data_IF_230858039248
#
_entry.id   IF_230858039248
#
_cell.length_a   1.000
_cell.length_b   1.000
_cell.length_c   1.000
_cell.angle_alpha   90.00
_cell.angle_beta   90.00
_cell.angle_gamma   90.00
#
_symmetry.space_group_name_H-M   'P 1'
#
loop_
_entity.id
_entity.type
_entity.pdbx_description
1 polymer ?
#
# COMPACT_ATOMS: atom_id res chain seq x y z
N UNK A 1 3.67 -29.42 -10.23
CA UNK A 1 3.57 -28.20 -9.66
C UNK A 1 5.26 -27.88 -9.61
N UNK A 2 5.54 -27.13 -10.61
CA UNK A 2 7.12 -26.25 -10.23
C UNK A 2 7.07 -25.51 -9.40
N UNK A 3 8.85 -26.35 -8.42
CA UNK A 3 9.45 -25.50 -7.47
C UNK A 3 10.41 -24.32 -7.88
N UNK A 4 11.14 -23.49 -7.19
CA UNK A 4 11.93 -22.71 -7.71
C UNK A 4 12.24 -22.04 -6.52
N UNK A 5 13.94 -22.21 -6.69
CA UNK A 5 15.05 -21.34 -5.74
C UNK A 5 14.46 -20.03 -5.89
N UNK A 6 14.35 -19.28 -4.58
CA UNK A 6 14.75 -17.36 -4.87
C UNK A 6 16.03 -17.40 -4.82
N UNK A 7 16.77 -16.95 -5.28
CA UNK A 7 18.15 -16.53 -5.20
C UNK A 7 18.95 -15.70 -4.04
N UNK A 8 17.69 -14.86 -3.62
CA UNK A 8 18.26 -14.02 -2.00
C UNK A 8 17.40 -14.49 -1.20
N UNK A 9 16.28 -15.13 -0.99
CA UNK A 9 16.40 -15.81 0.42
C UNK A 9 16.36 -17.18 0.00
N UNK A 10 16.52 -18.01 -0.42
CA UNK A 10 16.64 -19.44 -1.05
C UNK A 10 15.88 -20.25 -0.53
N UNK A 11 14.48 -19.66 -0.36
CA UNK A 11 13.14 -20.49 -0.09
C UNK A 11 13.12 -21.08 -1.40
N UNK A 12 12.41 -22.35 -1.23
CA UNK A 12 11.73 -23.10 -2.39
C UNK A 12 10.30 -22.85 -2.33
N UNK A 13 9.48 -22.37 -3.58
CA UNK A 13 8.12 -21.95 -3.33
C UNK A 13 7.84 -22.42 -4.64
N UNK A 14 6.30 -22.27 -4.91
CA UNK A 14 5.65 -22.25 -6.27
C UNK A 14 6.59 -21.41 -6.84
N UNK A 15 6.38 -22.00 -8.88
CA UNK A 15 6.85 -20.76 -9.48
C UNK A 15 6.09 -20.01 -9.95
N UNK A 16 4.50 -19.89 -9.59
CA UNK A 16 3.80 -18.80 -9.16
C UNK A 16 4.12 -17.77 -8.35
N UNK A 17 5.32 -17.94 -7.80
CA UNK A 17 5.24 -16.62 -6.82
C UNK A 17 6.60 -15.76 -7.77
N UNK A 18 7.09 -16.39 -8.64
CA UNK A 18 8.03 -15.42 -9.14
C UNK A 18 7.46 -14.92 -10.57
N UNK A 19 8.19 -13.37 -11.07
CA UNK A 19 7.57 -13.45 -12.07
C UNK A 19 8.63 -13.94 -13.33
N UNK A 20 7.60 -13.89 -14.22
CA UNK A 20 8.20 -14.15 -15.36
C UNK A 20 10.31 -13.36 -15.78
N UNK A 21 11.11 -14.49 -16.05
CA UNK A 21 12.54 -14.16 -15.60
C UNK A 21 13.03 -13.88 -14.95
N UNK A 22 12.61 -13.99 -13.58
CA UNK A 22 13.01 -13.57 -12.03
C UNK A 22 13.59 -14.48 -11.83
N UNK A 23 14.49 -14.55 -10.92
CA UNK A 23 15.03 -15.32 -9.82
C UNK A 23 14.58 -14.87 -8.36
N UNK A 24 14.09 -13.96 -8.32
CA UNK A 24 13.60 -13.66 -6.93
C UNK A 24 12.60 -13.52 -6.69
N UNK A 25 11.94 -14.10 -5.73
CA UNK A 25 10.59 -14.24 -5.72
C UNK A 25 9.82 -12.55 -5.26
N UNK A 26 8.48 -13.03 -5.14
CA UNK A 26 7.48 -11.92 -5.22
C UNK A 26 7.71 -11.42 -3.96
N UNK A 27 8.01 -11.93 -3.08
CA UNK A 27 8.34 -11.29 -1.41
C UNK A 27 9.08 -10.41 -1.88
N UNK A 28 10.23 -11.24 -2.04
CA UNK A 28 11.57 -10.40 -2.08
C UNK A 28 11.61 -9.25 -3.01
N UNK A 29 10.95 -9.43 -4.22
CA UNK A 29 10.64 -8.09 -4.78
C UNK A 29 9.99 -6.95 -4.60
N UNK A 30 8.84 -6.96 -3.63
CA UNK A 30 8.40 -6.40 -2.97
C UNK A 30 8.87 -5.67 -1.97
N UNK A 31 10.10 -6.42 -0.70
CA UNK A 31 10.84 -5.77 -0.02
C UNK A 31 11.86 -5.34 -0.32
N UNK A 32 12.50 -5.26 -1.68
CA UNK A 32 13.80 -4.48 -2.16
C UNK A 32 12.89 -3.21 -2.84
N UNK A 33 11.65 -3.70 -3.10
CA UNK A 33 10.84 -2.20 -3.65
C UNK A 33 10.66 -1.16 -2.59
N UNK A 34 9.80 -1.53 -1.53
CA UNK A 34 9.73 -0.65 -0.38
C UNK A 34 10.72 -0.16 0.06
N UNK A 35 12.01 -0.77 -0.05
CA UNK A 35 13.01 -0.10 0.38
C UNK A 35 13.85 1.05 -0.49
N UNK A 36 14.25 0.43 -1.73
CA UNK A 36 14.10 1.60 -2.87
C UNK A 36 13.48 2.86 -2.98
N UNK A 37 12.09 2.64 -2.91
CA UNK A 37 11.09 3.75 -3.41
C UNK A 37 11.17 4.41 -2.02
N UNK A 38 10.72 3.77 -1.11
CA UNK A 38 10.30 4.39 0.23
C UNK A 38 11.31 4.58 1.72
N UNK A 39 12.27 3.89 1.65
CA UNK A 39 12.99 3.48 2.50
C UNK A 39 12.67 2.94 3.55
N UNK A 40 12.05 1.85 3.40
CA UNK A 40 10.86 1.52 4.63
C UNK A 40 11.30 0.16 4.30
N UNK A 41 11.37 -0.93 5.71
CA UNK A 41 12.13 -2.34 5.58
C UNK A 41 10.57 -3.10 6.13
N UNK A 42 10.48 -4.45 5.92
CA UNK A 42 9.40 -4.97 5.95
C UNK A 42 8.96 -5.08 7.62
N UNK A 43 9.82 -5.32 8.41
CA UNK A 43 9.60 -4.87 9.73
C UNK A 43 8.58 -4.01 9.92
N UNK A 44 8.81 -2.66 9.57
CA UNK A 44 8.46 -1.40 9.48
C UNK A 44 7.38 -0.91 8.80
N UNK A 45 7.33 -1.73 7.91
CA UNK A 45 5.87 -2.02 7.02
C UNK A 45 4.84 -2.34 8.09
N UNK A 46 5.14 -3.65 8.73
CA UNK A 46 3.87 -4.53 9.25
C UNK A 46 3.98 -4.12 10.67
N UNK A 47 4.67 -2.78 11.08
CA UNK A 47 4.57 -2.12 12.32
C UNK A 47 3.45 -1.02 12.42
N UNK A 48 3.31 -0.37 10.85
CA UNK A 48 2.46 0.44 10.73
C UNK A 48 1.02 0.02 10.38
N UNK A 49 1.17 -1.68 9.74
CA UNK A 49 0.41 -2.26 9.59
C UNK A 49 -0.64 -2.64 10.90
N UNK A 50 0.16 -3.26 11.64
CA UNK A 50 -0.46 -3.53 12.90
C UNK A 50 -0.95 -2.15 13.74
N UNK A 51 -0.69 -1.23 13.85
CA UNK A 51 -0.92 -0.04 14.27
C UNK A 51 -2.16 0.85 13.99
N UNK A 52 -2.47 0.07 12.30
CA UNK A 52 -3.67 0.05 11.55
C UNK A 52 -4.71 -0.66 11.97
N UNK A 53 -4.50 -1.86 12.16
CA UNK A 53 -5.24 -3.05 12.45
C UNK A 53 -5.59 -3.35 10.99
N UNK A 54 -4.41 -3.68 10.45
CA UNK A 54 -5.08 -3.98 9.07
C UNK A 54 -5.79 -3.20 7.98
N UNK A 55 -6.03 -2.16 8.56
CA UNK A 55 -7.00 -1.21 7.62
C UNK A 55 -6.13 0.01 7.15
N UNK A 56 -6.95 0.49 5.89
CA UNK A 56 -6.86 1.72 5.43
C UNK A 56 -6.84 2.95 6.58
N UNK A 57 -5.96 3.66 6.68
CA UNK A 57 -6.02 5.03 7.47
C UNK A 57 -7.36 5.67 7.51
N UNK A 58 -7.76 6.06 6.51
CA UNK A 58 -8.81 7.17 6.12
C UNK A 58 -10.16 6.08 5.92
N UNK A 59 -10.51 5.45 4.90
CA UNK A 59 -11.50 4.57 5.37
C UNK A 59 -11.86 3.34 6.25
N UNK A 60 -11.23 3.10 6.73
CA UNK A 60 -11.01 1.96 7.67
C UNK A 60 -11.56 0.66 7.31
N UNK A 61 -11.34 0.50 5.84
CA UNK A 61 -11.43 -0.78 5.18
C UNK A 61 -10.15 -1.69 4.98
N UNK A 62 -10.53 -3.23 5.51
CA UNK A 62 -9.38 -4.06 4.87
C UNK A 62 -8.98 -4.01 3.53
N UNK A 63 -7.73 -4.64 2.78
CA UNK A 63 -7.40 -4.90 1.73
C UNK A 63 -8.20 -6.02 1.61
N UNK A 64 -8.88 -6.23 0.05
CA UNK A 64 -9.04 -7.08 -0.67
C UNK A 64 -8.34 -8.24 -1.02
N UNK A 65 -8.71 -9.56 -0.33
CA UNK A 65 -7.95 -10.43 -0.81
C UNK A 65 -6.33 -10.60 -0.65
N UNK A 66 -5.34 -10.67 -1.34
CA UNK A 66 -4.16 -10.86 -1.55
C UNK A 66 -3.76 -9.33 -1.35
N UNK A 67 -4.85 -7.95 -1.40
CA UNK A 67 -3.88 -6.77 -1.59
C UNK A 67 -2.67 -6.67 -0.68
N UNK A 68 -2.14 -5.72 -1.01
CA UNK A 68 -1.45 -4.71 0.42
C UNK A 68 -2.02 -3.47 0.38
N UNK A 69 -2.17 -3.10 1.83
CA UNK A 69 -2.26 -1.48 1.67
C UNK A 69 -0.94 -1.21 0.79
N UNK A 70 -0.93 0.01 0.50
CA UNK A 70 -0.14 1.02 -0.04
C UNK A 70 0.36 2.05 1.01
N UNK A 71 1.32 1.95 0.81
CA UNK A 71 2.45 3.20 1.15
C UNK A 71 2.40 4.67 0.66
N UNK A 72 1.82 5.56 1.60
CA UNK A 72 1.10 6.77 1.71
C UNK A 72 2.71 7.80 1.87
N UNK A 73 3.15 8.85 1.50
CA UNK A 73 4.39 9.44 1.79
C UNK A 73 3.74 11.02 1.22
N UNK A 74 4.63 11.54 1.58
CA UNK A 74 4.74 12.95 1.41
C UNK A 74 5.52 13.12 0.08
N UNK A 75 5.10 14.07 -0.69
CA UNK A 75 5.39 13.86 -1.77
C UNK A 75 6.77 14.56 -1.68
N UNK A 76 6.51 15.88 -1.23
CA UNK A 76 7.56 16.89 -0.99
C UNK A 76 8.95 16.43 0.16
N UNK A 77 8.08 15.83 1.44
CA UNK A 77 9.58 15.75 1.97
C UNK A 77 9.77 13.47 1.84
N UNK A 78 9.13 13.04 1.34
CA UNK A 78 9.36 11.90 1.35
C UNK A 78 8.89 11.30 2.63
N UNK A 79 8.13 11.69 4.02
CA UNK A 79 7.93 10.70 4.91
C UNK A 79 6.50 10.15 4.57
N UNK A 80 6.76 8.86 5.18
CA UNK A 80 5.73 7.91 5.59
C UNK A 80 4.86 8.38 6.15
N UNK A 81 3.40 8.80 5.77
CA UNK A 81 2.37 9.17 6.64
C UNK A 81 1.29 8.31 6.81
N UNK A 82 1.39 7.06 6.45
CA UNK A 82 0.60 5.91 6.59
C UNK A 82 0.31 5.11 5.75
N UNK A 83 -0.56 3.99 5.75
CA UNK A 83 -1.12 2.94 4.63
C UNK A 83 -2.52 3.07 4.21
N UNK A 84 -2.49 3.36 3.16
CA UNK A 84 -3.75 3.42 2.47
C UNK A 84 -4.60 1.83 1.49
N UNK A 85 -5.87 2.20 1.38
CA UNK A 85 -6.19 1.25 0.20
C UNK A 85 -5.75 2.02 -0.77
N UNK A 86 -5.77 1.12 -2.10
CA UNK A 86 -5.83 1.72 -3.37
C UNK A 86 -6.94 2.64 -3.86
N UNK A 87 -8.05 2.78 -3.75
CA UNK A 87 -9.13 3.36 -3.24
C UNK A 87 -8.78 4.85 -3.16
N UNK A 88 -8.29 5.29 -2.07
CA UNK A 88 -8.20 6.16 -1.29
C UNK A 88 -6.93 6.71 -1.40
N UNK A 89 -5.64 5.72 -1.50
CA UNK A 89 -4.26 7.01 -2.06
C UNK A 89 -4.67 7.15 -3.78
N UNK A 90 -5.18 6.60 -4.37
CA UNK A 90 -5.29 7.50 -6.09
C UNK A 90 -6.72 8.41 -5.63
N UNK A 91 -7.62 8.35 -4.79
CA UNK A 91 -8.03 9.54 -4.01
C UNK A 91 -7.32 11.36 -3.58
N UNK A 92 -6.49 10.45 -3.10
CA UNK A 92 -5.66 12.12 -2.32
C UNK A 92 -4.93 12.87 -3.72
N UNK A 93 -4.21 11.80 -4.27
CA UNK A 93 -4.18 12.37 -5.79
C UNK A 93 -4.37 12.88 -7.15
N UNK A 94 -6.11 12.74 -7.41
CA UNK A 94 -7.32 13.40 -7.89
C UNK A 94 -7.55 14.92 -7.63
N UNK A 95 -7.45 15.06 -6.17
CA UNK A 95 -7.48 16.26 -5.41
C UNK A 95 -6.10 16.90 -5.57
N UNK A 96 -4.85 16.29 -5.95
CA UNK A 96 -4.03 16.95 -6.03
C UNK A 96 -3.16 17.11 -4.19
N UNK A 97 -4.13 16.66 -3.53
CA UNK A 97 -3.58 16.56 -2.23
C UNK A 97 -3.55 17.91 -1.20
N UNK A 98 -4.95 18.56 -1.50
CA UNK A 98 -5.37 20.03 -1.28
C UNK A 98 -5.89 20.01 -0.16
N UNK A 99 -5.93 20.42 0.59
CA UNK A 99 -6.42 19.86 2.27
C UNK A 99 -8.14 20.72 1.72
N UNK A 100 -7.96 22.11 1.43
CA UNK A 100 -9.22 22.42 1.49
C UNK A 100 -10.17 22.32 0.28
N UNK A 101 -9.89 21.53 -0.86
CA UNK A 101 -10.26 21.15 -1.54
C UNK A 101 -11.35 19.62 -1.26
N UNK A 102 -10.60 19.00 -0.34
CA UNK A 102 -11.38 17.84 0.70
C UNK A 102 -12.15 18.78 1.21
N UNK A 103 -11.82 19.34 1.81
CA UNK A 103 -12.76 19.87 2.81
C UNK A 103 -14.35 20.47 1.98
N UNK A 104 -13.91 21.43 1.02
CA UNK A 104 -14.94 21.41 0.25
C UNK A 104 -16.05 20.40 -0.70
N UNK A 105 -15.30 19.29 -0.65
CA UNK A 105 -15.95 18.09 -1.00
C UNK A 105 -16.35 17.40 -0.23
N UNK A 106 -16.64 17.63 1.33
CA UNK A 106 -16.78 16.74 2.29
C UNK A 106 -18.09 17.61 2.11
N UNK A 107 -18.28 19.16 2.38
CA UNK A 107 -19.17 20.07 2.64
C UNK A 107 -20.38 20.15 1.85
N UNK A 108 -19.69 19.75 0.37
CA UNK A 108 -20.45 19.58 -0.74
C UNK A 108 -21.42 18.26 -0.58
N UNK A 109 -20.76 17.51 -0.86
CA UNK A 109 -21.86 16.09 -0.35
C UNK A 109 -22.73 15.93 1.15
N UNK A 110 -22.54 17.05 1.49
CA UNK A 110 -23.39 16.73 2.83
C UNK A 110 -24.18 17.42 2.76
N UNK A 111 -24.54 18.58 1.79
CA UNK A 111 -25.74 19.43 1.40
C UNK A 111 -26.58 18.65 1.30
N UNK A 112 -26.44 17.20 0.60
CA UNK A 112 -27.55 16.04 0.01
C UNK A 112 -27.28 14.76 0.37
N UNK A 113 -26.30 14.84 1.64
CA UNK A 113 -25.98 13.43 2.51
C UNK A 113 -27.04 12.48 2.78
N UNK A 114 -26.89 10.90 2.65
CA UNK A 114 -28.23 10.46 2.73
C UNK A 114 -27.57 8.75 3.25
N UNK A 115 -27.44 8.63 4.72
CA UNK A 115 -27.29 7.20 5.32
C UNK A 115 -27.36 5.82 4.30
N UNK A 116 -26.38 5.58 3.99
CA UNK A 116 -26.59 4.23 2.68
C UNK A 116 -26.57 3.04 3.75
#
# INVERSE_FOLDING_TARGET
>A
MKLKKCLRCQRILPDSYFAPKTNHCKICRRDYDWQYRYGISPEQYFELYQAQNGKCKICGKKPDGDEYLHIDHDKVTGEIRGLLCSTCNKGLGMFKEQPKNFKKAAEYIMENWREK
#
